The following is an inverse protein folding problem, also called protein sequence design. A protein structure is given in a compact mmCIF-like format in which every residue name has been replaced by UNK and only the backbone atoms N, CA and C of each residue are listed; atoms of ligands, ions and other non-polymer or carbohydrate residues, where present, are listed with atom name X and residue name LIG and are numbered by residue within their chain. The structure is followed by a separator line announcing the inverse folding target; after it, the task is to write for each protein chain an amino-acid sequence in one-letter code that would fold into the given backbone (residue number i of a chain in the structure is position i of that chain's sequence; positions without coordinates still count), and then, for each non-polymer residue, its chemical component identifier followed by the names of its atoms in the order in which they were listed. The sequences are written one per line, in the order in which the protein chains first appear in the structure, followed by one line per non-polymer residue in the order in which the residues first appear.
data_IF_009523866676
#
_entry.id   IF_009523866676
#
_cell.length_a   1.000
_cell.length_b   1.000
_cell.length_c   1.000
_cell.angle_alpha   90.00
_cell.angle_beta   90.00
_cell.angle_gamma   90.00
#
_symmetry.space_group_name_H-M   'P 1'
#
loop_
_entity.id
_entity.type
_entity.pdbx_description
1 polymer ?
#
# COMPACT_ATOMS: atom_id res chain seq x y z
N UNK A 1 9.54 1.36 1.32
CA UNK A 1 8.25 1.25 0.47
C UNK A 1 8.27 0.15 -0.95
N UNK A 2 7.34 -0.33 -0.99
CA UNK A 2 7.15 -1.39 -2.33
C UNK A 2 7.28 -0.91 -3.53
N UNK A 3 7.48 0.78 -3.71
CA UNK A 3 7.51 1.05 -5.16
C UNK A 3 7.86 1.11 -5.71
N UNK A 4 9.02 0.22 -5.66
CA UNK A 4 10.54 -0.26 -6.46
C UNK A 4 9.73 -1.85 -7.40
N UNK A 5 8.57 -2.26 -6.60
CA UNK A 5 8.28 -3.16 -7.67
C UNK A 5 7.12 -3.06 -8.42
N UNK A 6 7.37 -1.76 -9.08
CA UNK A 6 6.72 -1.36 -10.22
C UNK A 6 7.43 -1.70 -11.77
N UNK A 7 8.31 -2.30 -11.88
CA UNK A 7 9.30 -2.65 -12.88
C UNK A 7 8.37 -3.96 -13.04
N UNK A 8 8.28 -4.98 -11.95
CA UNK A 8 7.38 -6.72 -11.99
C UNK A 8 6.21 -6.44 -12.29
N UNK A 9 5.52 -5.29 -11.76
CA UNK A 9 3.97 -5.11 -12.19
C UNK A 9 3.80 -5.02 -13.95
N UNK A 10 4.95 -3.83 -14.26
CA UNK A 10 4.76 -3.66 -15.81
C UNK A 10 5.61 -4.78 -16.37
N UNK A 11 6.43 -5.91 -15.79
CA UNK A 11 6.87 -6.98 -16.46
C UNK A 11 5.51 -7.79 -16.74
N UNK A 12 4.97 -8.19 -15.71
CA UNK A 12 3.29 -8.77 -15.61
C UNK A 12 2.68 -8.52 -16.65
N UNK A 13 2.69 -7.63 -16.94
CA UNK A 13 1.74 -6.79 -18.06
C UNK A 13 0.69 -5.84 -17.71
N UNK A 14 0.74 -5.50 -16.13
CA UNK A 14 -0.71 -4.95 -16.13
C UNK A 14 -0.94 -3.48 -16.12
N UNK A 15 -1.92 -3.25 -15.86
CA UNK A 15 -2.17 -1.85 -16.54
C UNK A 15 -1.83 -0.71 -15.13
N UNK A 16 -1.70 -1.27 -13.79
CA UNK A 16 -1.64 -0.31 -12.97
C UNK A 16 -0.71 -0.74 -11.88
N UNK A 17 -0.23 -0.03 -11.09
CA UNK A 17 0.60 -0.48 -9.65
C UNK A 17 0.11 0.44 -7.98
N UNK A 18 -0.53 0.46 -7.50
CA UNK A 18 -0.77 1.13 -6.53
C UNK A 18 0.13 0.66 -5.12
N UNK A 19 1.01 1.80 -4.61
CA UNK A 19 1.61 1.34 -3.37
C UNK A 19 1.48 2.50 -2.55
N UNK A 20 1.94 2.93 -1.07
CA UNK A 20 2.22 3.91 -0.22
C UNK A 20 2.95 5.18 -0.90
N UNK A 21 4.10 5.03 -0.89
CA UNK A 21 5.51 6.51 -1.18
C UNK A 21 5.86 6.13 -2.81
N UNK A 22 6.21 7.48 -3.17
CA UNK A 22 6.82 7.71 -4.91
C UNK A 22 8.30 7.92 -4.23
N UNK A 23 9.34 7.85 -5.71
CA UNK A 23 10.19 8.73 -5.82
C UNK A 23 10.51 8.94 -7.13
N UNK A 24 11.30 9.72 -7.56
CA UNK A 24 11.64 10.47 -8.67
C UNK A 24 11.94 9.31 -9.89
N UNK A 25 12.10 8.06 -9.43
CA UNK A 25 12.80 6.80 -10.45
C UNK A 25 11.83 6.70 -10.47
N UNK A 26 9.95 6.19 -9.96
CA UNK A 26 9.11 5.20 -9.96
C UNK A 26 8.18 6.40 -11.23
N UNK A 27 8.19 7.72 -11.02
CA UNK A 27 7.71 8.34 -12.14
C UNK A 27 8.26 7.82 -13.74
N UNK A 28 8.99 8.24 -13.53
CA UNK A 28 10.40 7.54 -15.15
C UNK A 28 9.78 5.77 -15.67
N UNK A 29 9.94 4.99 -14.70
CA UNK A 29 9.84 4.01 -14.95
C UNK A 29 8.16 4.06 -15.32
N UNK A 30 7.14 4.23 -14.39
CA UNK A 30 5.75 4.22 -14.89
C UNK A 30 5.76 5.04 -16.26
N UNK A 31 6.32 5.99 -16.62
CA UNK A 31 6.23 6.76 -18.15
C UNK A 31 6.83 5.46 -19.45
N UNK A 32 8.11 5.18 -18.77
CA UNK A 32 8.69 4.56 -20.09
C UNK A 32 8.09 3.17 -20.30
N UNK A 33 7.57 2.68 -19.24
CA UNK A 33 6.98 1.13 -19.74
C UNK A 33 5.12 1.26 -19.79
N UNK A 34 4.70 2.34 -19.21
CA UNK A 34 3.07 2.58 -19.82
C UNK A 34 2.30 2.31 -18.71
N UNK A 35 2.91 1.99 -17.61
CA UNK A 35 2.03 1.50 -16.65
C UNK A 35 1.47 2.62 -15.58
N UNK A 36 -0.15 2.74 -15.33
CA UNK A 36 -0.12 3.85 -14.29
C UNK A 36 0.45 3.61 -12.69
N UNK A 37 1.09 4.62 -12.31
CA UNK A 37 1.02 4.04 -10.96
C UNK A 37 0.41 5.22 -9.96
N UNK A 38 -0.06 4.97 -8.77
CA UNK A 38 -0.84 5.37 -8.02
C UNK A 38 -0.12 5.51 -5.88
N UNK A 39 0.41 6.32 -5.92
CA UNK A 39 1.16 6.68 -4.48
C UNK A 39 -0.32 7.24 -3.70
N UNK A 40 -1.00 6.32 -3.08
CA UNK A 40 -1.86 6.26 -2.18
C UNK A 40 -1.46 6.92 -0.48
N UNK A 41 -0.66 7.20 -0.20
CA UNK A 41 0.06 7.35 1.18
C UNK A 41 0.23 5.81 1.62
N UNK A 42 1.42 5.49 2.49
CA UNK A 42 2.15 4.57 3.48
C UNK A 42 1.24 4.05 4.65
N UNK A 43 0.94 5.20 5.51
CA UNK A 43 -0.07 5.05 6.82
C UNK A 43 -1.67 4.89 6.08
N UNK A 44 -1.79 5.25 4.98
CA UNK A 44 -3.43 5.45 4.23
C UNK A 44 -3.68 3.93 3.25
N UNK A 45 -2.49 3.29 3.06
CA UNK A 45 -2.45 2.09 2.67
C UNK A 45 -2.14 1.21 3.20
N UNK A 46 -1.30 0.93 4.46
CA UNK A 46 -1.16 -0.21 5.29
C UNK A 46 -2.59 -0.40 6.86
N UNK A 47 -2.79 0.94 7.00
CA UNK A 47 -3.97 0.88 8.40
C UNK A 47 -4.87 -0.13 8.13
N UNK A 48 -5.16 -0.26 7.29
CA UNK A 48 -6.62 -1.82 6.66
C UNK A 48 -6.05 -3.06 7.32
N UNK A 49 -4.84 -3.38 7.63
CA UNK A 49 -4.38 -5.05 7.40
C UNK A 49 -4.32 -4.79 8.85
N UNK A 50 -3.76 -4.09 9.78
CA UNK A 50 -3.39 -4.01 11.41
C UNK A 50 -4.80 -3.98 11.90
N UNK A 51 -5.94 -3.15 11.06
CA UNK A 51 -7.02 -3.19 12.09
C UNK A 51 -7.97 -4.50 11.51
N UNK A 52 -8.31 -4.72 10.39
CA UNK A 52 -8.63 -6.53 10.45
C UNK A 52 -7.77 -7.40 11.26
N UNK A 53 -6.56 -7.59 11.45
CA UNK A 53 -5.97 -8.35 12.37
C UNK A 53 -6.27 -8.42 13.63
N UNK A 54 -6.10 -7.15 13.75
CA UNK A 54 -6.74 -6.72 15.32
C UNK A 54 -8.27 -7.45 16.04
N UNK A 55 -9.54 -7.21 14.60
CA UNK A 55 -10.45 -7.29 14.55
C UNK A 55 -10.46 -9.11 14.61
N UNK A 56 -9.76 -9.68 13.83
CA UNK A 56 -9.76 -10.99 13.91
C UNK A 56 -9.46 -12.08 15.10
N UNK A 57 -7.90 -11.73 15.43
CA UNK A 57 -7.70 -11.43 16.66
C UNK A 57 -8.62 -11.49 18.38
N UNK A 58 -9.56 -10.56 18.23
CA UNK A 58 -10.46 -10.24 19.24
C UNK A 58 -11.68 -11.27 18.84
N UNK A 59 -12.03 -11.45 17.76
CA UNK A 59 -13.04 -12.87 17.51
C UNK A 59 -12.77 -13.83 17.85
N UNK A 60 -11.35 -14.17 17.67
CA UNK A 60 -10.28 -15.61 18.12
C UNK A 60 -10.54 -15.89 19.30
N UNK A 61 -9.89 -14.88 20.20
CA UNK A 61 -9.77 -15.26 21.72
C UNK A 61 -10.96 -14.24 22.35
N UNK A 62 -11.80 -13.99 21.71
CA UNK A 62 -12.56 -13.45 22.85
C UNK A 62 -12.18 -12.37 23.86
N UNK A 63 -11.19 -11.26 22.88
CA UNK A 63 -10.48 -9.92 23.62
C UNK A 63 -11.38 -8.95 23.51
N UNK A 64 -11.11 -7.47 23.95
CA UNK A 64 -11.24 -6.10 23.53
C UNK A 64 -10.46 -5.69 22.55
N UNK A 65 -10.66 -5.19 22.15
CA UNK A 65 -10.01 -4.86 20.67
C UNK A 65 -10.30 -3.24 20.39
N UNK A 66 -9.33 -2.20 20.35
CA UNK A 66 -9.74 -0.68 20.00
C UNK A 66 -8.68 -0.55 18.88
N UNK A 67 -8.79 -0.40 17.22
CA UNK A 67 -7.99 0.13 16.39
C UNK A 67 -7.72 1.68 16.83
N UNK A 68 -6.67 1.92 17.08
CA UNK A 68 -6.53 3.75 17.03
C UNK A 68 -5.39 4.46 16.08
N UNK A 69 -6.34 5.02 15.03
CA UNK A 69 -5.70 5.47 13.84
C UNK A 69 -5.39 6.65 14.11
N UNK A 70 -4.12 7.38 14.04
CA UNK A 70 -3.38 8.15 14.29
C UNK A 70 -2.88 8.45 13.18
N UNK A 71 -3.12 10.16 12.36
CA UNK A 71 -3.49 10.50 11.16
C UNK A 71 -1.62 10.96 10.83
N UNK A 72 -1.10 10.50 9.92
CA UNK A 72 0.01 10.40 9.55
C UNK A 72 0.17 10.85 7.52
N UNK A 73 0.67 12.18 7.66
CA UNK A 73 0.35 13.02 6.67
C UNK A 73 1.26 11.78 5.16
N UNK A 74 2.08 10.94 5.75
CA UNK A 74 2.68 9.56 4.31
C UNK A 74 2.52 8.12 5.42
#
# INVERSE_FOLDING_TARGET
AAQGLIEQAAALGLDAYLSGEISEQTVHVAREYGIAYFAAGHHATERFGVAALGEHLAAHFGLEHQFIDVDNPV
#
